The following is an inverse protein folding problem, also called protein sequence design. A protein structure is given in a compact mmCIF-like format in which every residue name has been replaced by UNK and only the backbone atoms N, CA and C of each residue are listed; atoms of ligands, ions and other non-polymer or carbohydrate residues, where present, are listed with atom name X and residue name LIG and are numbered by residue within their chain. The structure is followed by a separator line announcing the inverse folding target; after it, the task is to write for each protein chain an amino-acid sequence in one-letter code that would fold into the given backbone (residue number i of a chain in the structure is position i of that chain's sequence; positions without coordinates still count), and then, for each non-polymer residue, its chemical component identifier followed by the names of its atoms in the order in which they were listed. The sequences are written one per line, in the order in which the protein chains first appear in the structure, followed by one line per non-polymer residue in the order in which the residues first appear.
data_IF_729036173401
#
_entry.id   IF_729036173401
#
_cell.length_a   1.000
_cell.length_b   1.000
_cell.length_c   1.000
_cell.angle_alpha   90.00
_cell.angle_beta   90.00
_cell.angle_gamma   90.00
#
_symmetry.space_group_name_H-M   'P 1'
#
loop_
_entity.id
_entity.type
_entity.pdbx_description
1 polymer ?
#
# COMPACT_ATOMS: atom_id res chain seq x y z
N UNK A 1 -11.43 -39.32 -48.45
CA UNK A 1 -10.09 -38.57 -48.17
C UNK A 1 -10.93 -37.09 -47.43
N UNK A 2 -11.58 -36.01 -48.25
CA UNK A 2 -11.67 -34.76 -47.99
C UNK A 2 -12.48 -34.67 -45.98
N UNK A 3 -13.57 -35.72 -45.73
CA UNK A 3 -14.36 -35.83 -44.45
C UNK A 3 -13.38 -36.50 -43.58
N UNK A 4 -12.46 -37.68 -44.05
CA UNK A 4 -11.17 -38.02 -42.68
C UNK A 4 -10.47 -36.65 -42.08
N UNK A 5 -9.95 -35.39 -43.31
CA UNK A 5 -8.99 -34.77 -42.85
C UNK A 5 -9.79 -33.84 -41.92
N UNK A 6 -11.07 -33.48 -41.99
CA UNK A 6 -11.83 -32.34 -41.67
C UNK A 6 -11.92 -33.32 -40.21
N UNK A 7 -12.37 -34.41 -39.99
CA UNK A 7 -12.53 -35.48 -38.64
C UNK A 7 -11.29 -35.19 -37.90
N UNK A 8 -10.06 -35.39 -38.82
CA UNK A 8 -8.98 -35.31 -37.79
C UNK A 8 -8.52 -34.13 -37.23
N UNK A 9 -8.88 -33.07 -37.88
CA UNK A 9 -8.42 -31.39 -37.88
C UNK A 9 -9.59 -30.89 -36.35
N UNK A 10 -10.55 -31.40 -36.74
CA UNK A 10 -11.36 -31.59 -35.10
C UNK A 10 -11.27 -32.20 -33.70
N UNK A 11 -10.82 -32.94 -34.15
CA UNK A 11 -9.95 -33.99 -32.65
C UNK A 11 -8.77 -33.43 -32.15
N UNK A 12 -8.06 -32.77 -33.29
CA UNK A 12 -6.76 -31.88 -32.76
C UNK A 12 -6.83 -30.69 -32.33
N UNK A 13 -8.24 -29.60 -32.38
CA UNK A 13 -8.67 -28.77 -32.24
C UNK A 13 -9.12 -28.84 -30.93
N UNK A 14 -9.95 -30.08 -30.93
CA UNK A 14 -10.47 -30.14 -29.46
C UNK A 14 -9.68 -30.32 -28.66
N UNK A 15 -8.57 -31.58 -28.67
CA UNK A 15 -7.39 -31.69 -27.88
C UNK A 15 -6.83 -30.65 -27.66
N UNK A 16 -6.41 -29.43 -27.95
CA UNK A 16 -5.88 -28.01 -27.94
C UNK A 16 -6.69 -27.12 -27.21
N UNK A 17 -7.94 -27.36 -27.17
CA UNK A 17 -8.44 -26.62 -26.04
C UNK A 17 -8.69 -27.38 -25.06
N UNK A 18 -8.93 -28.38 -24.75
CA UNK A 18 -9.19 -29.54 -24.07
C UNK A 18 -7.50 -29.68 -22.98
N UNK A 19 -6.25 -29.01 -23.80
CA UNK A 19 -5.11 -28.60 -23.20
C UNK A 19 -4.82 -27.56 -22.85
N UNK A 20 -5.77 -26.65 -23.20
CA UNK A 20 -5.48 -25.21 -22.64
C UNK A 20 -5.22 -24.75 -21.33
N UNK A 21 -4.34 -24.77 -20.25
CA UNK A 21 -4.32 -24.13 -18.98
C UNK A 21 -5.27 -22.91 -18.92
N UNK A 22 -5.70 -22.74 -17.88
CA UNK A 22 -6.02 -21.19 -17.02
C UNK A 22 -4.54 -20.70 -17.05
N UNK A 23 -4.35 -19.33 -18.00
CA UNK A 23 -3.15 -18.65 -17.39
C UNK A 23 -3.99 -17.89 -16.45
N UNK A 24 -3.17 -17.98 -15.05
CA UNK A 24 -3.50 -17.29 -14.09
C UNK A 24 -2.77 -15.67 -14.39
N UNK A 25 -3.74 -14.80 -14.58
CA UNK A 25 -3.39 -13.54 -15.14
C UNK A 25 -3.20 -12.50 -14.02
N UNK A 26 -2.83 -12.53 -12.46
CA UNK A 26 -2.83 -12.16 -11.30
C UNK A 26 -1.97 -12.62 -10.48
N UNK A 27 -1.00 -11.96 -10.15
CA UNK A 27 0.18 -11.40 -8.99
C UNK A 27 -0.61 -12.28 -7.70
N UNK A 28 -0.50 -13.45 -7.15
CA UNK A 28 -0.49 -14.08 -6.19
C UNK A 28 1.08 -13.87 -5.23
N UNK A 29 0.59 -13.71 -3.85
CA UNK A 29 1.40 -14.47 -2.98
C UNK A 29 1.39 -16.14 -2.37
N UNK A 30 2.70 -16.53 -3.10
CA UNK A 30 2.86 -18.06 -2.94
C UNK A 30 3.71 -18.01 -1.32
N UNK A 31 4.35 -17.66 -0.68
CA UNK A 31 4.85 -17.88 0.83
C UNK A 31 5.14 -16.72 1.49
N UNK A 32 5.15 -16.91 2.73
CA UNK A 32 5.92 -15.96 3.85
C UNK A 32 6.60 -16.39 4.66
N UNK A 33 7.63 -15.87 4.79
CA UNK A 33 8.12 -16.09 5.95
C UNK A 33 7.79 -14.72 7.01
N UNK A 34 7.33 -15.54 8.79
CA UNK A 34 7.30 -16.74 9.00
C UNK A 34 6.04 -17.66 8.02
N UNK A 35 5.89 -18.63 7.80
CA UNK A 35 4.65 -19.40 7.45
C UNK A 35 3.82 -18.72 7.93
N UNK A 36 2.51 -18.90 6.74
CA UNK A 36 1.21 -18.70 7.27
C UNK A 36 0.49 -19.70 7.97
N UNK A 37 0.40 -18.81 9.29
CA UNK A 37 -0.40 -19.57 10.18
C UNK A 37 0.29 -20.26 11.19
N UNK A 38 1.54 -20.32 10.94
CA UNK A 38 2.75 -21.12 11.77
C UNK A 38 2.66 -20.16 13.57
N UNK A 39 3.32 -21.51 14.12
CA UNK A 39 3.68 -20.88 15.34
C UNK A 39 5.33 -20.88 15.25
N UNK A 40 5.63 -19.78 16.33
CA UNK A 40 7.08 -19.67 16.26
C UNK A 40 7.40 -19.58 17.90
N UNK A 41 8.32 -19.86 18.65
CA UNK A 41 9.17 -19.58 19.98
C UNK A 41 9.49 -18.27 19.50
N UNK A 42 10.10 -17.82 18.32
CA UNK A 42 11.23 -16.72 18.50
C UNK A 42 11.21 -16.14 16.82
N UNK A 43 10.70 -15.36 16.23
CA UNK A 43 10.73 -13.92 15.40
C UNK A 43 11.52 -14.25 14.56
N UNK A 44 11.62 -14.27 13.06
CA UNK A 44 12.61 -14.19 12.35
C UNK A 44 13.36 -12.77 12.40
N UNK A 45 14.48 -12.56 11.90
CA UNK A 45 15.26 -10.64 11.89
C UNK A 45 14.28 -10.39 10.16
N UNK A 46 13.59 -11.19 9.81
CA UNK A 46 12.44 -10.34 8.83
C UNK A 46 11.66 -11.06 8.67
N UNK A 47 9.93 -10.26 8.64
CA UNK A 47 9.14 -10.89 7.66
C UNK A 47 9.15 -10.44 6.61
N UNK A 48 8.66 -11.60 5.29
CA UNK A 48 8.75 -11.63 3.87
C UNK A 48 7.47 -12.23 3.39
N UNK A 49 7.39 -12.15 1.77
CA UNK A 49 5.97 -12.36 1.66
C UNK A 49 6.73 -12.44 -0.24
N UNK A 50 6.71 -13.63 -0.45
CA UNK A 50 6.99 -14.02 -2.17
C UNK A 50 5.88 -14.52 -2.88
N UNK A 51 6.07 -13.97 -4.24
CA UNK A 51 4.77 -13.99 -5.30
C UNK A 51 5.70 -14.92 -6.46
N UNK A 52 4.18 -14.80 -7.24
CA UNK A 52 3.96 -15.72 -8.72
C UNK A 52 4.88 -15.20 -9.81
N UNK A 53 5.18 -13.51 -9.73
CA UNK A 53 5.59 -12.61 -10.34
C UNK A 53 6.77 -11.62 -9.74
N UNK A 54 7.14 -11.30 -10.67
CA UNK A 54 8.22 -10.18 -10.28
C UNK A 54 7.16 -8.85 -9.33
N UNK A 55 8.06 -8.15 -8.42
CA UNK A 55 7.27 -6.84 -8.10
C UNK A 55 8.14 -5.49 -8.85
N UNK A 56 7.67 -4.52 -8.57
CA UNK A 56 8.06 -3.12 -9.11
C UNK A 56 8.41 -2.76 -7.54
N UNK A 57 9.68 -1.64 -7.97
CA UNK A 57 10.09 -0.82 -6.46
C UNK A 57 9.30 -0.10 -6.13
N UNK A 58 8.37 0.38 -6.49
CA UNK A 58 7.82 1.79 -6.39
C UNK A 58 6.44 1.46 -5.19
N UNK A 59 6.81 2.42 -4.02
CA UNK A 59 5.99 2.22 -3.23
C UNK A 59 5.26 0.91 -2.45
N UNK A 60 6.38 0.03 -2.45
CA UNK A 60 6.15 -1.23 -1.68
C UNK A 60 6.01 -1.31 0.14
N UNK A 61 4.87 -1.79 0.77
CA UNK A 61 4.67 -1.68 2.07
C UNK A 61 4.58 -2.86 2.50
N UNK A 62 4.99 -3.40 3.53
CA UNK A 62 4.90 -4.45 4.39
C UNK A 62 5.27 -3.89 5.88
N UNK A 63 4.30 -4.27 6.34
CA UNK A 63 4.19 -3.81 8.38
C UNK A 63 3.84 -5.58 8.75
N UNK A 64 4.05 -5.56 9.94
CA UNK A 64 3.64 -6.07 11.00
C UNK A 64 3.56 -5.76 12.40
N UNK A 65 2.21 -6.42 12.90
CA UNK A 65 0.97 -6.00 13.69
C UNK A 65 0.49 -6.53 14.69
N UNK A 66 1.67 -6.62 16.06
CA UNK A 66 1.45 -7.32 17.04
C UNK A 66 -0.47 -7.73 17.73
N UNK A 67 -0.33 -8.56 19.01
CA UNK A 67 -1.26 -8.98 19.19
C UNK A 67 -2.13 -7.35 20.33
N UNK A 68 -0.91 -6.64 20.15
CA UNK A 68 -1.12 -5.04 21.05
C UNK A 68 -1.66 -4.48 20.77
N UNK A 69 -1.93 -4.62 19.25
CA UNK A 69 -2.02 -3.77 17.85
C UNK A 69 -1.09 -2.84 17.74
N UNK A 70 0.34 -2.60 17.66
CA UNK A 70 1.21 -1.66 17.67
C UNK A 70 2.07 -2.90 16.93
N UNK A 71 2.76 -1.71 15.62
CA UNK A 71 4.18 -1.95 14.82
C UNK A 71 5.22 -3.11 15.65
N UNK A 72 5.47 -4.22 14.57
CA UNK A 72 6.58 -4.64 15.55
C UNK A 72 7.61 -4.70 14.25
N UNK A 73 7.62 -4.46 12.86
CA UNK A 73 8.13 -4.10 11.93
C UNK A 73 9.29 -3.00 11.99
N UNK A 74 10.25 -2.84 11.42
CA UNK A 74 11.00 -1.92 11.80
C UNK A 74 11.30 -1.08 9.91
N UNK A 75 11.74 0.04 10.01
CA UNK A 75 11.85 0.44 8.62
C UNK A 75 11.11 0.49 7.89
N UNK A 76 11.46 0.40 6.54
CA UNK A 76 10.61 0.19 5.29
C UNK A 76 10.67 -0.81 4.58
N UNK A 77 9.67 -1.18 3.61
CA UNK A 77 9.42 -2.58 3.09
C UNK A 77 10.36 -2.33 1.80
N UNK A 78 11.28 -3.47 1.54
CA UNK A 78 12.22 -4.00 0.27
C UNK A 78 11.96 -4.96 -0.68
N UNK A 79 12.02 -4.51 -2.16
CA UNK A 79 11.66 -5.60 -2.87
C UNK A 79 12.86 -5.72 -3.32
N UNK A 80 12.87 -7.28 -3.37
CA UNK A 80 14.24 -8.47 -4.16
C UNK A 80 13.20 -9.03 -5.65
N UNK A 81 13.35 -8.65 -6.61
CA UNK A 81 12.85 -9.98 -7.81
C UNK A 81 11.23 -9.99 -7.26
N UNK A 82 10.89 -11.13 -6.72
CA UNK A 82 9.66 -11.55 -6.29
C UNK A 82 9.03 -11.34 -5.01
N UNK A 83 9.80 -11.14 -4.13
CA UNK A 83 9.81 -10.98 -3.07
C UNK A 83 9.59 -9.75 -2.03
N UNK A 84 8.96 -8.91 -1.04
CA UNK A 84 8.83 -8.17 -0.56
C UNK A 84 9.07 -8.43 1.13
N UNK A 85 9.61 -7.68 1.56
CA UNK A 85 10.25 -7.73 2.92
C UNK A 85 10.28 -6.84 4.15
N UNK A 86 10.25 -6.74 5.53
CA UNK A 86 10.64 -5.69 6.09
C UNK A 86 11.49 -6.45 7.42
N UNK A 87 12.52 -6.11 8.19
CA UNK A 87 12.92 -6.15 9.79
C UNK A 87 11.87 -5.84 10.68
N UNK A 88 12.21 -6.95 11.10
CA UNK A 88 11.77 -7.26 12.52
C UNK A 88 12.80 -6.94 13.65
N UNK A 89 12.16 -6.01 14.52
CA UNK A 89 13.21 -6.46 16.32
C UNK A 89 12.88 -7.68 16.79
N UNK A 90 13.23 -7.70 17.98
CA UNK A 90 12.71 -8.55 18.85
C UNK A 90 11.20 -8.32 19.26
N UNK A 91 10.81 -9.38 18.98
CA UNK A 91 9.07 -9.55 19.18
C UNK A 91 8.57 -9.26 21.01
N UNK A 92 7.47 -9.38 21.27
CA UNK A 92 7.04 -8.81 22.86
C UNK A 92 5.89 -9.91 23.20
N UNK A 93 4.65 -9.38 22.99
CA UNK A 93 3.72 -10.30 23.95
C UNK A 93 3.22 -11.26 22.86
N UNK A 94 2.92 -12.89 23.48
CA UNK A 94 2.53 -14.23 23.02
C UNK A 94 0.94 -13.61 22.87
N UNK A 95 0.97 -13.87 21.21
CA UNK A 95 -0.14 -14.16 20.38
C UNK A 95 -0.34 -13.97 18.86
N UNK A 96 -0.99 -13.59 18.48
CA UNK A 96 -1.35 -13.72 16.67
C UNK A 96 -0.64 -12.08 16.70
N UNK A 97 0.21 -12.69 15.15
CA UNK A 97 1.31 -11.38 14.49
C UNK A 97 0.34 -11.38 13.06
N UNK A 98 0.23 -10.51 12.93
CA UNK A 98 -0.56 -9.22 11.25
C UNK A 98 0.79 -9.44 10.35
N UNK A 99 1.05 -9.66 9.34
CA UNK A 99 1.78 -9.15 8.47
C UNK A 99 1.19 -8.66 6.87
N UNK A 100 0.79 -7.40 6.99
CA UNK A 100 0.11 -6.93 6.05
C UNK A 100 0.72 -6.25 4.65
N UNK A 101 0.57 -6.48 3.41
CA UNK A 101 1.26 -5.93 2.37
C UNK A 101 0.42 -5.29 1.75
N UNK A 102 0.93 -4.32 0.80
CA UNK A 102 0.63 -3.70 -0.19
C UNK A 102 1.93 -3.60 -1.82
N UNK A 103 2.15 -4.29 -2.59
CA UNK A 103 3.22 -4.49 -3.77
C UNK A 103 2.53 -4.35 -5.12
N UNK A 104 2.75 -3.45 -5.77
CA UNK A 104 2.59 -3.83 -7.68
C UNK A 104 3.49 -4.69 -7.73
N UNK A 105 2.78 -5.57 -8.95
CA UNK A 105 3.27 -6.53 -9.64
C UNK A 105 3.77 -6.24 -11.38
N UNK A 106 4.30 -6.89 -12.05
CA UNK A 106 5.43 -6.34 -12.74
C UNK A 106 4.58 -6.03 -13.92
N UNK A 107 3.19 -6.48 -13.93
CA UNK A 107 2.10 -5.42 -15.13
C UNK A 107 1.61 -4.38 -14.49
N UNK A 108 1.54 -4.23 -13.56
CA UNK A 108 1.44 -2.70 -12.95
C UNK A 108 0.17 -3.16 -12.01
N UNK A 109 -0.53 -4.19 -11.68
CA UNK A 109 -1.46 -4.30 -10.70
C UNK A 109 -1.18 -4.36 -9.41
N UNK A 110 -2.11 -3.36 -8.35
CA UNK A 110 -1.89 -3.47 -7.10
C UNK A 110 -2.39 -4.93 -6.44
N UNK A 111 -1.49 -5.56 -5.67
CA UNK A 111 -1.76 -6.63 -4.78
C UNK A 111 -2.14 -6.28 -3.43
N UNK A 112 -2.47 -6.55 -2.43
CA UNK A 112 -2.89 -6.33 -1.24
C UNK A 112 -3.59 -7.50 -0.42
N UNK A 113 -2.70 -7.98 0.88
CA UNK A 113 -3.40 -8.73 2.05
C UNK A 113 -3.00 -8.96 3.20
N UNK A 114 -3.16 -10.37 3.77
CA UNK A 114 -2.43 -10.59 4.95
C UNK A 114 -2.16 -12.00 5.04
N UNK A 115 -1.13 -11.97 6.19
CA UNK A 115 -0.57 -13.55 6.61
C UNK A 115 -0.65 -13.18 7.98
N UNK A 116 -0.36 -14.21 8.31
CA UNK A 116 -0.64 -14.29 10.42
C UNK A 116 0.11 -15.59 10.70
N UNK A 117 1.07 -15.43 11.45
CA UNK A 117 1.52 -15.96 12.77
C UNK A 117 1.46 -16.03 13.82
N UNK A 118 1.58 -16.71 15.01
CA UNK A 118 1.54 -16.90 16.33
C UNK A 118 2.87 -17.08 17.02
N UNK A 119 3.15 -16.20 17.71
CA UNK A 119 4.19 -16.45 18.57
C UNK A 119 3.96 -16.93 20.09
N UNK A 120 4.40 -18.29 20.41
CA UNK A 120 4.31 -18.91 21.64
C UNK A 120 5.22 -18.47 22.79
N UNK A 121 6.44 -17.99 22.89
CA UNK A 121 7.02 -17.39 24.05
C UNK A 121 7.02 -15.92 23.55
N UNK A 122 6.69 -15.39 25.17
CA UNK A 122 7.10 -13.73 25.14
C UNK A 122 8.59 -13.64 25.20
N UNK A 123 8.91 -12.33 24.19
CA UNK A 123 10.10 -11.39 23.91
C UNK A 123 10.20 -10.51 24.67
N UNK A 124 10.95 -9.52 25.06
CA UNK A 124 11.48 -8.22 25.62
C UNK A 124 11.67 -7.02 24.47
N UNK A 125 11.29 -7.42 22.93
CA UNK A 125 11.26 -6.44 21.77
C UNK A 125 10.51 -4.93 22.16
N UNK A 126 10.74 -4.07 21.56
CA UNK A 126 9.90 -2.53 21.77
C UNK A 126 9.20 -2.78 20.78
N UNK A 127 7.70 -2.40 20.70
CA UNK A 127 7.03 -2.00 19.48
C UNK A 127 7.24 -0.61 19.16
N UNK A 128 6.89 -0.63 18.12
CA UNK A 128 6.57 1.01 17.25
C UNK A 128 5.16 1.43 17.51
N UNK A 129 4.84 2.89 17.36
CA UNK A 129 3.78 3.47 17.34
C UNK A 129 2.34 2.52 16.83
N UNK A 130 1.20 2.82 17.22
CA UNK A 130 -0.09 1.97 16.40
C UNK A 130 0.22 2.39 14.83
N UNK A 131 -0.52 1.60 13.98
CA UNK A 131 -0.78 2.17 12.85
C UNK A 131 -1.83 3.56 12.64
N UNK A 132 -1.56 3.77 12.13
CA UNK A 132 -2.39 5.15 12.39
C UNK A 132 -2.49 6.36 13.27
N UNK A 133 -1.15 6.49 14.16
CA UNK A 133 -1.01 7.09 14.97
C UNK A 133 0.42 8.09 14.67
N UNK A 134 0.25 9.38 13.91
CA UNK A 134 0.93 10.26 13.36
C UNK A 134 1.88 10.54 14.95
N UNK A 135 3.04 10.30 14.71
CA UNK A 135 3.74 11.67 15.87
C UNK A 135 3.68 13.00 15.37
N UNK A 136 3.00 12.87 16.20
CA UNK A 136 2.41 14.69 16.56
C UNK A 136 3.82 15.59 16.50
N UNK A 137 4.20 15.23 15.54
CA UNK A 137 5.15 16.55 14.47
C UNK A 137 5.22 18.01 15.69
N UNK A 138 5.80 18.00 16.55
CA UNK A 138 5.85 19.56 17.19
C UNK A 138 6.60 20.39 16.89
N UNK A 139 6.87 19.95 14.99
CA UNK A 139 6.96 20.96 14.45
C UNK A 139 6.21 22.11 14.17
N UNK A 140 6.36 23.51 14.83
CA UNK A 140 5.12 24.46 14.33
C UNK A 140 5.41 24.53 13.00
N UNK A 141 3.77 24.47 12.69
CA UNK A 141 3.29 25.41 11.91
C UNK A 141 3.76 26.65 10.91
N UNK A 142 4.52 26.77 10.79
CA UNK A 142 5.35 28.31 10.32
C UNK A 142 4.65 28.26 8.74
N UNK A 143 3.32 27.76 8.35
CA UNK A 143 2.13 28.01 7.51
C UNK A 143 1.42 29.39 7.56
N UNK A 144 1.41 30.48 6.86
CA UNK A 144 0.80 31.70 7.43
C UNK A 144 -0.39 31.45 7.18
N UNK A 145 -0.96 31.23 8.21
CA UNK A 145 -2.36 31.20 8.56
C UNK A 145 -3.87 31.10 7.30
N UNK A 146 -4.32 30.46 6.84
CA UNK A 146 -5.08 30.74 6.34
C UNK A 146 -6.05 32.45 5.37
N UNK A 147 -6.17 32.75 7.08
CA UNK A 147 -7.33 34.32 7.60
C UNK A 147 -6.36 35.23 6.96
N UNK A 148 -5.00 35.28 6.71
CA UNK A 148 -4.07 35.88 6.35
C UNK A 148 -4.83 36.36 4.41
N UNK A 149 -4.67 35.41 3.67
CA UNK A 149 -5.13 35.03 2.69
C UNK A 149 -6.54 35.62 2.42
N UNK A 150 -7.66 35.45 3.24
CA UNK A 150 -9.62 35.80 3.51
C UNK A 150 -8.61 37.56 3.54
N UNK A 151 -8.65 38.09 4.72
CA UNK A 151 -7.88 39.32 5.26
C UNK A 151 -7.67 40.17 3.33
N UNK A 152 -6.60 39.67 3.13
CA UNK A 152 -5.93 40.57 1.93
C UNK A 152 -7.21 40.34 0.71
N UNK A 153 -7.54 39.27 0.84
CA UNK A 153 -8.80 39.09 -0.45
C UNK A 153 -10.08 40.29 0.05
N UNK A 154 -11.15 40.47 1.05
CA UNK A 154 -11.31 41.71 1.69
C UNK A 154 -11.34 43.11 1.10
N UNK A 155 -10.51 43.08 1.67
CA UNK A 155 -9.17 44.54 1.61
C UNK A 155 -8.90 44.44 -0.02
N UNK A 156 -8.89 43.92 -0.71
CA UNK A 156 -8.72 44.30 -2.18
C UNK A 156 -10.48 43.86 -2.72
N UNK A 157 -11.65 43.59 -2.46
CA UNK A 157 -12.72 43.16 -2.95
C UNK A 157 -12.90 45.16 -2.56
N UNK A 158 -12.58 45.08 -0.86
CA UNK A 158 -12.85 46.19 -0.48
C UNK A 158 -12.61 47.90 -1.29
N UNK A 159 -11.29 47.78 -1.65
CA UNK A 159 -11.15 48.73 -2.23
C UNK A 159 -11.17 49.14 -4.33
N UNK A 160 -11.66 48.07 -4.82
CA UNK A 160 -12.16 47.56 -6.03
C UNK A 160 -13.54 48.23 -5.90
N UNK A 161 -13.93 47.88 -5.10
CA UNK A 161 -16.14 48.72 -4.73
C UNK A 161 -16.03 49.62 -4.19
N UNK A 162 -14.53 50.44 -3.81
CA UNK A 162 -14.94 51.97 -3.12
C UNK A 162 -14.26 52.83 -4.65
N UNK A 163 -13.56 52.25 -5.29
CA UNK A 163 -13.22 52.72 -6.99
C UNK A 163 -14.07 52.54 -7.51
N UNK A 164 -14.87 51.59 -7.57
CA UNK A 164 -16.31 51.45 -8.87
C UNK A 164 -17.30 52.39 -8.49
N UNK A 165 -17.82 52.63 -7.14
CA UNK A 165 -18.68 53.50 -6.84
C UNK A 165 -17.96 55.30 -6.64
N UNK A 166 -16.45 55.44 -6.66
CA UNK A 166 -16.68 56.77 -6.54
C UNK A 166 -16.08 57.11 -7.49
N UNK A 167 -15.80 56.45 -8.71
CA UNK A 167 -15.53 56.88 -10.07
C UNK A 167 -16.27 56.80 -10.94
N UNK A 168 -17.53 56.10 -10.70
CA UNK A 168 -19.24 56.53 -11.45
C UNK A 168 -20.07 57.83 -11.64
N UNK A 169 -19.27 58.47 -10.55
CA UNK A 169 -19.81 59.72 -10.23
C UNK A 169 -18.96 61.09 -11.32
N UNK A 170 -18.08 60.91 -12.28
CA UNK A 170 -17.49 61.68 -13.09
C UNK A 170 -18.09 61.87 -13.73
N UNK A 171 -19.21 61.14 -14.67
CA UNK A 171 -19.48 61.04 -16.00
C UNK A 171 -20.89 61.43 -16.63
N UNK A 172 -21.58 62.79 -15.46
CA UNK A 172 -22.43 63.04 -16.13
C UNK A 172 -22.43 64.91 -15.93
N UNK A 173 -21.72 65.44 -16.76
CA UNK A 173 -22.27 66.84 -17.31
C UNK A 173 -22.27 67.08 -18.74
N UNK A 174 -23.33 67.03 -19.15
CA UNK A 174 -23.16 67.84 -21.51
C UNK A 174 -23.45 66.70 -22.13
#
# INVERSE_FOLDING_TARGET
MRKMLVGLLAVLFACAFAAAGTASAHSGAVSSVPENGSTVEVGPARASITFNEELQQNFPSLTVVGPDGRLWSKGKALVEGRSVSVELGELGPVGEYTIAFRVTSADGHPVSGTRTFTLSKAGTGTPGARPGEDKADDGGDGGVPVWVFIAGGVVLFGAGLAVALLGGRSGRKK
#
